data_IF_305493440744
#
_entry.id   IF_305493440744
#
_cell.length_a   1.000
_cell.length_b   1.000
_cell.length_c   1.000
_cell.angle_alpha   90.00
_cell.angle_beta   90.00
_cell.angle_gamma   90.00
#
_symmetry.space_group_name_H-M   'P 1'
#
loop_
_entity.id
_entity.type
_entity.pdbx_description
1 polymer ?
#
# COMPACT_ATOMS: atom_id res chain seq x y z
N UNK A 1 0.30 35.92 19.16
CA UNK A 1 0.49 35.76 18.26
C UNK A 1 1.94 34.82 17.76
N UNK A 2 2.82 35.52 18.42
CA UNK A 2 4.25 34.66 17.61
C UNK A 2 3.92 32.55 18.45
N UNK A 3 3.72 32.95 19.36
CA UNK A 3 3.72 31.21 20.24
C UNK A 3 3.00 30.48 19.22
N UNK A 4 1.93 30.87 19.02
CA UNK A 4 0.81 29.59 17.95
C UNK A 4 1.81 29.51 16.60
N UNK A 5 2.24 30.60 15.81
CA UNK A 5 2.94 30.05 14.65
C UNK A 5 4.02 29.58 15.06
N UNK A 6 5.11 29.75 15.95
CA UNK A 6 6.03 28.86 16.20
C UNK A 6 5.73 27.47 16.43
N UNK A 7 4.37 27.66 17.11
CA UNK A 7 3.68 26.14 17.58
C UNK A 7 3.61 25.67 15.88
N UNK A 8 2.70 26.11 15.53
CA UNK A 8 2.74 25.83 13.83
C UNK A 8 3.49 25.37 13.12
N UNK A 9 4.79 26.02 13.34
CA UNK A 9 5.75 25.97 12.17
C UNK A 9 6.75 24.52 12.65
N UNK A 10 6.78 24.03 13.73
CA UNK A 10 7.19 23.04 13.95
C UNK A 10 6.33 21.67 13.98
N UNK A 11 4.57 22.15 14.01
CA UNK A 11 4.17 20.85 13.53
C UNK A 11 4.40 20.31 12.10
N UNK A 12 4.35 21.57 11.30
CA UNK A 12 4.03 21.70 9.79
C UNK A 12 5.87 20.75 9.61
N UNK A 13 6.60 21.11 10.31
CA UNK A 13 8.20 20.32 10.30
C UNK A 13 8.32 18.92 10.23
N UNK A 14 7.39 18.91 11.64
CA UNK A 14 7.93 17.17 12.45
C UNK A 14 7.27 16.57 11.19
N UNK A 15 6.06 17.02 10.67
CA UNK A 15 5.52 16.54 9.89
C UNK A 15 6.12 16.31 8.33
N UNK A 16 6.91 17.23 7.85
CA UNK A 16 7.68 17.37 6.55
C UNK A 16 8.48 15.74 6.71
N UNK A 17 9.05 15.91 8.05
CA UNK A 17 10.10 14.95 8.54
C UNK A 17 9.63 13.54 8.59
N UNK A 18 8.86 13.47 8.82
CA UNK A 18 7.99 12.45 9.33
C UNK A 18 7.91 11.67 7.59
N UNK A 19 7.38 12.14 7.34
CA UNK A 19 6.35 11.64 5.66
C UNK A 19 7.79 11.63 4.60
N UNK A 20 9.04 12.61 4.98
CA UNK A 20 10.17 12.37 3.86
C UNK A 20 11.07 11.06 4.66
N UNK A 21 10.66 11.10 5.79
CA UNK A 21 11.86 9.60 6.70
C UNK A 21 11.82 8.59 5.82
N UNK A 22 12.90 8.24 5.46
CA UNK A 22 13.02 7.20 5.09
C UNK A 22 12.26 5.92 5.85
N UNK A 23 11.72 5.34 5.60
CA UNK A 23 10.86 4.24 5.97
C UNK A 23 11.63 2.77 5.83
N UNK A 24 12.34 2.31 6.32
CA UNK A 24 13.16 0.87 6.12
C UNK A 24 12.82 -0.54 7.10
N UNK A 25 11.67 -0.31 7.59
CA UNK A 25 11.23 -1.74 8.17
C UNK A 25 10.62 -2.70 7.20
N UNK A 26 11.94 -3.39 6.93
CA UNK A 26 12.21 -4.50 6.44
C UNK A 26 11.69 -5.38 6.37
N UNK A 27 11.44 -5.86 7.60
CA UNK A 27 10.52 -6.89 8.47
C UNK A 27 8.97 -6.80 7.97
N UNK A 28 8.72 -5.59 8.46
CA UNK A 28 7.07 -4.92 8.35
C UNK A 28 6.90 -5.55 6.82
N UNK A 29 7.46 -4.60 6.20
CA UNK A 29 7.27 -4.96 4.60
C UNK A 29 7.43 -6.49 4.25
N UNK A 30 7.91 -7.24 4.49
CA UNK A 30 8.19 -8.51 4.09
C UNK A 30 6.88 -9.48 4.66
N UNK A 31 6.45 -9.04 5.58
CA UNK A 31 5.13 -9.49 6.60
C UNK A 31 3.97 -8.96 5.82
N UNK A 32 4.07 -7.92 5.08
CA UNK A 32 3.24 -7.60 4.35
C UNK A 32 2.68 -8.29 2.81
N UNK A 33 3.78 -8.61 2.19
CA UNK A 33 4.07 -9.17 1.14
C UNK A 33 3.50 -11.03 1.39
N UNK A 34 4.27 -11.31 2.43
CA UNK A 34 3.60 -12.99 2.89
C UNK A 34 2.37 -12.78 2.63
N UNK A 35 1.58 -11.98 3.61
CA UNK A 35 0.25 -11.82 3.65
C UNK A 35 -0.44 -11.70 2.48
N UNK A 36 -0.06 -10.71 1.74
CA UNK A 36 -0.35 -10.95 0.45
C UNK A 36 -0.22 -12.13 -0.38
N UNK A 37 0.75 -12.91 -0.47
CA UNK A 37 1.02 -13.96 -1.22
C UNK A 37 -0.10 -14.71 -0.97
N UNK A 38 -0.55 -14.92 0.80
CA UNK A 38 -0.85 -15.81 1.37
C UNK A 38 -2.40 -15.69 0.61
N UNK A 39 -3.00 -14.52 0.86
CA UNK A 39 -4.46 -14.22 0.17
C UNK A 39 -4.39 -14.50 -1.27
N UNK A 40 -3.40 -14.04 -2.07
CA UNK A 40 -3.67 -14.71 -3.82
C UNK A 40 -3.78 -16.36 -3.70
N UNK A 41 -2.92 -16.55 -3.09
CA UNK A 41 -2.82 -18.09 -3.03
C UNK A 41 -4.05 -18.96 -2.62
N UNK A 42 -4.82 -18.20 -1.20
CA UNK A 42 -6.50 -18.70 -1.16
C UNK A 42 -7.13 -18.36 -2.67
N UNK A 43 -7.39 -16.91 -3.29
CA UNK A 43 -8.04 -16.77 -4.13
C UNK A 43 -7.60 -17.57 -5.23
N UNK A 44 -6.62 -17.86 -5.62
CA UNK A 44 -6.30 -18.64 -6.67
C UNK A 44 -7.16 -20.17 -6.70
N UNK A 45 -6.45 -20.94 -5.21
CA UNK A 45 -7.86 -21.83 -4.95
C UNK A 45 -9.42 -21.76 -4.69
N UNK A 46 -9.63 -20.93 -4.57
CA UNK A 46 -11.04 -20.75 -4.66
C UNK A 46 -11.11 -20.50 -6.24
N UNK A 47 -10.62 -19.78 -6.86
CA UNK A 47 -11.10 -19.52 -8.30
C UNK A 47 -11.14 -20.73 -9.03
N UNK A 48 -10.70 -21.67 -8.66
CA UNK A 48 -10.10 -23.47 -8.88
C UNK A 48 -11.24 -24.03 -8.65
N UNK A 49 -11.87 -23.52 -7.47
CA UNK A 49 -12.72 -24.49 -7.07
C UNK A 49 -14.64 -24.19 -7.53
N UNK A 50 -14.45 -22.92 -7.49
CA UNK A 50 -16.08 -22.23 -7.94
C UNK A 50 -15.61 -21.95 -9.69
N UNK A 51 -14.19 -22.65 -10.09
CA UNK A 51 -14.94 -22.57 -11.70
C UNK A 51 -14.63 -20.98 -12.16
N UNK A 52 -13.83 -20.38 -11.93
CA UNK A 52 -13.52 -18.81 -12.30
C UNK A 52 -12.83 -18.82 -13.53
N UNK A 53 -12.76 -17.90 -14.38
CA UNK A 53 -12.40 -18.19 -15.89
C UNK A 53 -11.23 -18.15 -15.93
N UNK A 54 -10.41 -18.78 -16.92
CA UNK A 54 -8.67 -19.05 -16.87
C UNK A 54 -7.83 -17.55 -16.55
N UNK A 55 -8.34 -16.66 -17.25
CA UNK A 55 -7.85 -15.29 -17.38
C UNK A 55 -7.86 -14.52 -16.17
N UNK A 56 -8.85 -15.15 -15.10
CA UNK A 56 -8.67 -14.45 -13.58
C UNK A 56 -7.63 -15.43 -12.98
N UNK A 57 -7.51 -16.81 -13.15
CA UNK A 57 -6.28 -17.58 -12.79
C UNK A 57 -4.73 -17.44 -13.44
N UNK A 58 -4.88 -16.87 -14.35
CA UNK A 58 -3.40 -16.14 -15.04
C UNK A 58 -3.21 -15.27 -14.44
N UNK A 59 -4.24 -13.99 -14.04
CA UNK A 59 -3.66 -12.81 -13.31
C UNK A 59 -3.46 -13.08 -12.31
N UNK A 60 -3.82 -13.92 -11.48
CA UNK A 60 -3.30 -14.20 -9.79
C UNK A 60 -2.11 -14.74 -9.75
N UNK A 61 -1.80 -15.75 -11.15
CA UNK A 61 -0.46 -16.78 -10.81
C UNK A 61 0.56 -15.61 -11.20
N UNK A 62 0.19 -14.83 -12.45
CA UNK A 62 1.02 -13.68 -12.36
C UNK A 62 1.57 -12.43 -11.21
N UNK A 63 0.28 -12.51 -10.57
CA UNK A 63 0.47 -11.58 -9.01
C UNK A 63 1.75 -12.11 -7.98
N UNK A 64 1.21 -13.90 -7.88
CA UNK A 64 1.69 -14.68 -7.15
C UNK A 64 3.55 -14.85 -7.24
N UNK A 65 3.75 -15.18 -8.89
CA UNK A 65 5.05 -14.87 -9.44
C UNK A 65 5.77 -13.77 -9.55
N UNK A 66 5.47 -12.41 -9.64
CA UNK A 66 6.21 -11.20 -9.37
C UNK A 66 6.53 -10.82 -7.88
N UNK A 67 5.26 -11.01 -6.93
CA UNK A 67 5.61 -11.06 -5.61
C UNK A 67 6.58 -12.26 -5.10
N UNK A 68 6.70 -13.35 -5.25
CA UNK A 68 7.64 -14.44 -5.42
C UNK A 68 9.13 -13.80 -5.83
N UNK A 69 8.96 -13.58 -6.93
CA UNK A 69 10.46 -13.04 -7.68
C UNK A 69 11.09 -11.61 -6.86
N UNK A 70 9.68 -11.00 -5.97
CA UNK A 70 10.35 -9.91 -5.98
C UNK A 70 10.91 -10.16 -4.09
N UNK A 71 10.59 -11.16 -3.72
CA UNK A 71 10.93 -11.91 -2.33
C UNK A 71 12.27 -12.29 -2.71
N UNK A 72 12.37 -12.85 -3.70
CA UNK A 72 13.75 -13.38 -3.73
C UNK A 72 14.77 -12.83 -4.08
N UNK A 73 14.40 -11.92 -4.71
CA UNK A 73 15.76 -10.52 -5.40
C UNK A 73 15.63 -9.65 -3.80
N UNK A 74 14.73 -9.29 -3.37
CA UNK A 74 14.97 -8.66 -2.13
C UNK A 74 15.77 -9.20 -0.85
N UNK A 75 15.64 -10.78 -0.99
CA UNK A 75 16.33 -11.16 0.33
C UNK A 75 17.65 -11.18 -0.50
N UNK A 76 18.84 -11.28 -1.31
CA UNK A 76 19.95 -11.40 -1.92
C UNK A 76 20.01 -10.13 -2.13
N UNK A 77 19.97 -8.70 -2.82
CA UNK A 77 20.03 -7.51 -2.60
C UNK A 77 18.76 -6.32 -2.17
N UNK A 78 18.52 -5.74 -1.20
CA UNK A 78 17.54 -5.26 -1.39
C UNK A 78 17.58 -3.97 -1.59
N UNK A 79 16.72 -3.55 -2.55
CA UNK A 79 16.79 -2.21 -3.38
C UNK A 79 15.45 -1.40 -3.52
N UNK A 80 14.98 -0.44 -2.94
CA UNK A 80 13.93 -0.23 -2.53
C UNK A 80 13.04 0.52 -3.81
N UNK A 81 13.83 0.80 -5.06
CA UNK A 81 13.04 0.82 -6.44
C UNK A 81 12.52 -0.62 -7.24
N UNK A 82 12.83 -1.80 -6.30
CA UNK A 82 12.88 -3.33 -6.95
C UNK A 82 11.24 -3.24 -6.42
N UNK A 83 11.35 -2.69 -5.12
CA UNK A 83 9.27 -2.93 -4.79
C UNK A 83 8.46 -1.62 -5.28
N UNK A 84 9.06 -0.43 -5.93
CA UNK A 84 8.53 -0.01 -6.86
C UNK A 84 7.89 -0.65 -7.74
N UNK A 85 9.06 -0.49 -8.53
CA UNK A 85 8.41 -1.46 -9.67
C UNK A 85 7.68 -2.88 -9.74
N UNK A 86 8.28 -3.64 -9.30
CA UNK A 86 7.20 -4.89 -8.83
C UNK A 86 5.50 -4.06 -8.52
N UNK A 87 5.57 -3.50 -7.44
CA UNK A 87 4.11 -3.24 -7.08
C UNK A 87 3.46 -2.05 -8.23
N UNK A 88 4.28 -1.48 -9.00
CA UNK A 88 3.51 -0.80 -10.28
C UNK A 88 3.71 -2.01 -10.90
N UNK A 89 4.01 -2.73 -11.17
CA UNK A 89 3.81 -4.13 -12.09
C UNK A 89 2.22 -4.75 -11.83
N UNK A 90 2.12 -4.94 -10.24
CA UNK A 90 1.26 -5.78 -9.76
C UNK A 90 -0.50 -4.72 -9.79
N UNK A 91 0.14 -3.65 -9.80
CA UNK A 91 -1.56 -2.72 -9.78
C UNK A 91 -1.89 -3.01 -11.23
N UNK A 92 -1.45 -3.66 -12.61
CA UNK A 92 -1.98 -4.03 -13.47
C UNK A 92 -3.03 -5.15 -13.41
N UNK A 93 -2.51 -6.49 -13.35
CA UNK A 93 -3.44 -7.43 -12.90
C UNK A 93 -4.66 -7.60 -11.86
N UNK A 94 -4.13 -6.62 -11.38
CA UNK A 94 -5.38 -6.11 -10.06
C UNK A 94 -6.57 -5.26 -10.80
N UNK A 95 -5.88 -4.34 -11.61
CA UNK A 95 -7.06 -3.54 -12.23
C UNK A 95 -7.77 -4.36 -12.89
N UNK A 96 -6.55 -5.34 -14.31
CA UNK A 96 -7.76 -6.40 -14.42
C UNK A 96 -8.66 -6.88 -14.53
N UNK A 97 -8.32 -7.68 -12.72
CA UNK A 97 -9.17 -8.57 -12.27
C UNK A 97 -10.87 -7.75 -11.78
N UNK A 98 -10.25 -6.45 -11.09
CA UNK A 98 -11.40 -5.46 -10.97
C UNK A 98 -12.58 -4.93 -11.94
N UNK A 99 -11.57 -4.70 -13.31
CA UNK A 99 -11.98 -4.26 -14.80
C UNK A 99 -13.33 -5.23 -15.19
N UNK A 100 -12.95 -6.37 -14.86
CA UNK A 100 -13.75 -7.62 -15.51
C UNK A 100 -14.73 -8.09 -14.43
N UNK A 101 -14.65 -7.60 -13.12
CA UNK A 101 -15.24 -8.24 -12.15
C UNK A 101 -14.99 -9.77 -12.33
N UNK A 102 -14.28 -9.97 -12.30
CA UNK A 102 -14.19 -11.52 -12.67
C UNK A 102 -14.54 -12.85 -11.78
N UNK A 103 -14.77 -12.24 -10.42
CA UNK A 103 -15.19 -13.44 -9.23
C UNK A 103 -15.96 -12.55 -8.72
N UNK A 104 -17.28 -11.59 -9.30
CA UNK A 104 -18.34 -11.02 -8.88
C UNK A 104 -18.39 -9.97 -7.73
N UNK A 105 -19.03 -9.61 -6.81
CA UNK A 105 -18.68 -8.27 -5.93
C UNK A 105 -17.18 -8.64 -4.95
N UNK A 106 -16.84 -9.07 -5.03
CA UNK A 106 -15.46 -9.45 -4.46
C UNK A 106 -14.29 -8.74 -4.69
N UNK A 107 -14.48 -8.93 -6.57
CA UNK A 107 -13.61 -8.00 -7.27
C UNK A 107 -13.11 -6.97 -6.98
N UNK A 108 -13.74 -6.27 -6.27
CA UNK A 108 -13.89 -4.29 -5.47
C UNK A 108 -12.91 -4.87 -4.67
N UNK A 109 -12.47 -5.50 -3.64
CA UNK A 109 -11.91 -5.35 -2.72
C UNK A 109 -10.23 -6.01 -2.61
N UNK A 110 -10.10 -6.29 -4.14
CA UNK A 110 -8.62 -6.31 -4.65
C UNK A 110 -8.02 -4.92 -4.49
N UNK A 111 -8.29 -3.97 -5.44
CA UNK A 111 -7.85 -2.45 -5.50
C UNK A 111 -7.57 -1.83 -3.93
N UNK A 112 -8.78 -2.00 -3.45
CA UNK A 112 -8.65 -1.86 -1.82
C UNK A 112 -7.57 -1.96 -0.71
N UNK A 113 -7.77 -3.46 -0.80
CA UNK A 113 -6.84 -3.86 0.10
C UNK A 113 -5.70 -4.05 -0.86
N UNK A 114 -5.66 -3.69 -1.95
CA UNK A 114 -3.97 -3.90 -2.50
C UNK A 114 -3.39 -2.35 -2.07
N UNK A 115 -4.24 -1.30 -2.42
CA UNK A 115 -4.47 0.23 -2.25
C UNK A 115 -3.87 0.38 -0.31
N UNK A 116 -4.29 -0.23 -0.06
CA UNK A 116 -4.16 -0.10 1.69
C UNK A 116 -2.19 -0.77 2.12
N UNK A 117 -2.48 -1.90 1.36
CA UNK A 117 -1.41 -2.55 1.63
C UNK A 117 0.25 -1.82 1.01
N UNK A 118 0.01 -1.63 -0.14
CA UNK A 118 1.32 -0.96 -0.78
C UNK A 118 2.21 0.22 0.57
N UNK A 119 1.03 0.75 1.32
CA UNK A 119 1.33 2.19 1.96
C UNK A 119 2.50 1.60 2.77
N UNK A 120 1.82 0.29 3.27
CA UNK A 120 2.72 -0.41 4.80
C UNK A 120 4.33 -0.70 3.56
N UNK A 121 4.32 -1.11 2.55
CA UNK A 121 5.23 -1.50 1.61
C UNK A 121 6.86 -0.59 1.39
N UNK A 122 5.84 0.35 0.66
CA UNK A 122 6.64 1.44 -0.02
C UNK A 122 6.44 2.68 0.91
N UNK A 123 5.51 2.47 2.28
CA UNK A 123 5.77 4.06 3.39
C UNK A 123 4.83 5.05 2.25
N UNK A 124 4.49 6.08 2.73
CA UNK A 124 3.71 7.28 2.24
C UNK A 124 4.17 8.24 1.01
N UNK A 125 5.56 8.41 0.97
CA UNK A 125 5.38 9.07 0.19
C UNK A 125 5.76 8.55 -1.32
N UNK A 126 6.17 7.04 -1.66
CA UNK A 126 6.13 6.64 -2.92
C UNK A 126 4.54 5.21 -3.04
N UNK A 127 4.05 5.45 -1.95
CA UNK A 127 2.75 4.49 -2.43
C UNK A 127 2.06 5.94 -2.84
N UNK A 128 1.89 6.97 -2.67
CA UNK A 128 1.12 8.03 -2.89
C UNK A 128 0.91 7.83 -4.73
N UNK A 129 2.00 8.48 -5.04
CA UNK A 129 1.42 8.52 -6.91
C UNK A 129 0.82 7.37 -7.33
N UNK A 130 0.91 5.81 -6.78
CA UNK A 130 0.52 5.01 -6.98
C UNK A 130 -1.34 4.70 -6.63
N UNK A 131 -1.32 5.24 -5.91
CA UNK A 131 -2.33 5.13 -5.06
C UNK A 131 -3.59 6.82 -5.77
N UNK A 132 -2.90 8.00 -5.72
CA UNK A 132 -3.48 8.35 -6.66
C UNK A 132 -3.63 7.99 -7.98
N UNK A 133 -2.89 7.15 -9.02
CA UNK A 133 -3.33 6.26 -10.18
C UNK A 133 -4.33 5.99 -10.27
N UNK A 134 -4.27 4.67 -9.33
CA UNK A 134 -5.40 4.19 -8.81
C UNK A 134 -7.26 4.42 -8.15
N UNK A 135 -6.53 5.37 -7.72
CA UNK A 135 -8.15 6.23 -7.56
C UNK A 135 -8.72 6.91 -8.74
N UNK A 136 -7.77 7.70 -9.10
CA UNK A 136 -8.45 8.20 -10.71
C UNK A 136 -9.06 7.13 -11.54
N UNK A 137 -8.21 6.03 -11.82
CA UNK A 137 -8.67 5.03 -12.48
C UNK A 137 -9.99 4.08 -11.43
N UNK A 138 -9.72 3.83 -10.93
CA UNK A 138 -11.71 3.76 -9.90
C UNK A 138 -12.38 4.40 -10.32
N UNK A 139 -12.44 5.98 -9.93
CA UNK A 139 -13.36 6.91 -10.20
C UNK A 139 -13.82 7.12 -11.74
N UNK A 140 -12.80 6.71 -12.52
CA UNK A 140 -13.05 6.94 -13.85
C UNK A 140 -13.48 5.57 -14.60
N UNK A 141 -13.41 4.67 -13.96
CA UNK A 141 -14.18 3.20 -14.37
C UNK A 141 -16.16 3.40 -13.63
N UNK A 142 -15.98 4.00 -12.66
CA UNK A 142 -17.65 4.06 -12.01
C UNK A 142 -18.13 4.73 -12.35
N UNK A 143 -17.64 6.39 -12.78
CA UNK A 143 -18.44 7.43 -13.12
C UNK A 143 -18.39 7.69 -14.68
N UNK A 144 -17.69 7.16 -15.49
CA UNK A 144 -18.08 7.18 -16.76
C UNK A 144 -18.49 5.96 -17.44
N UNK A 145 -18.88 4.99 -17.05
CA UNK A 145 -19.68 3.86 -17.66
C UNK A 145 -18.45 3.01 -18.29
N UNK A 146 -17.06 3.18 -18.46
CA UNK A 146 -16.46 2.65 -19.30
C UNK A 146 -16.39 0.97 -19.20
N UNK A 147 -17.12 0.24 -18.41
CA UNK A 147 -17.58 -1.03 -18.07
C UNK A 147 -18.98 -0.98 -17.67
N UNK A 148 -19.86 -0.74 -18.74
CA UNK A 148 -21.43 -1.09 -18.50
C UNK A 148 -21.73 -2.40 -18.00
N UNK A 149 -20.35 -3.60 -17.70
CA UNK A 149 -20.68 -4.91 -17.00
C UNK A 149 -20.49 -4.22 -15.14
N UNK A 150 -19.88 -3.00 -15.10
CA UNK A 150 -19.72 -3.02 -13.86
C UNK A 150 -21.04 -2.74 -13.08
N UNK A 151 -22.01 -1.72 -13.52
CA UNK A 151 -23.01 -1.44 -13.31
C UNK A 151 -23.94 -2.61 -12.84
N UNK A 152 -24.44 -3.52 -13.67
CA UNK A 152 -24.81 -4.61 -13.79
C UNK A 152 -24.82 -5.65 -13.01
N UNK A 153 -23.17 -5.94 -12.38
CA UNK A 153 -22.72 -6.67 -11.70
C UNK A 153 -22.49 -6.51 -10.18
N UNK A 154 -21.83 -4.86 -9.73
CA UNK A 154 -21.73 -4.27 -8.45
C UNK A 154 -23.39 -3.99 -8.29
N UNK A 155 -24.52 -3.11 -8.92
CA UNK A 155 -25.37 -2.40 -8.78
C UNK A 155 -25.12 -0.96 -8.51
N UNK A 156 -26.01 -0.21 -8.90
CA UNK A 156 -25.81 1.09 -8.62
C UNK A 156 -25.46 1.99 -7.11
N UNK A 157 -26.16 0.84 -6.17
CA UNK A 157 -25.43 1.25 -5.15
C UNK A 157 -24.01 1.13 -4.30
N UNK A 158 -23.47 0.07 -5.19
CA UNK A 158 -22.02 -0.11 -5.12
C UNK A 158 -21.09 0.92 -5.71
N UNK A 159 -21.55 1.25 -7.19
CA UNK A 159 -21.17 1.73 -7.84
C UNK A 159 -21.01 3.48 -7.46
N UNK A 160 -21.62 3.86 -6.53
CA UNK A 160 -22.34 5.16 -6.32
C UNK A 160 -21.16 5.20 -4.77
N UNK A 161 -20.76 4.29 -4.08
CA UNK A 161 -20.30 4.22 -2.69
C UNK A 161 -19.33 3.80 -2.56
N UNK A 162 -18.77 2.76 -3.68
CA UNK A 162 -17.33 2.54 -3.15
C UNK A 162 -16.44 3.18 -3.38
N UNK A 163 -16.65 4.78 -4.45
CA UNK A 163 -15.34 5.16 -4.52
C UNK A 163 -14.96 5.94 -3.13
N UNK A 164 -16.06 6.13 -2.24
CA UNK A 164 -15.98 6.88 -1.01
C UNK A 164 -15.34 6.51 -0.46
N UNK A 165 -15.83 4.89 -0.03
CA UNK A 165 -15.01 3.76 0.80
C UNK A 165 -13.97 3.42 0.07
N UNK A 166 -13.33 3.47 -0.93
CA UNK A 166 -11.59 3.16 -1.49
C UNK A 166 -11.23 4.39 -0.87
N UNK A 167 -11.86 5.63 -0.73
CA UNK A 167 -10.88 6.72 -0.42
C UNK A 167 -10.48 6.83 1.41
N UNK A 168 -11.89 6.55 1.72
CA UNK A 168 -11.49 6.41 3.59
C UNK A 168 -10.65 5.23 3.66
N UNK A 169 -10.60 4.10 3.22
CA UNK A 169 -9.53 2.92 3.88
C UNK A 169 -8.45 3.07 3.14
N UNK A 170 -8.14 3.99 2.05
CA UNK A 170 -6.82 4.55 1.39
C UNK A 170 -6.01 5.59 2.59
N UNK A 171 -7.43 6.52 3.20
CA UNK A 171 -6.78 7.43 4.04
C UNK A 171 -6.32 7.02 5.54
N UNK A 172 -7.16 5.64 5.74
CA UNK A 172 -7.06 5.56 7.48
C UNK A 172 -6.09 4.72 6.93
N UNK A 173 -5.27 3.91 6.09
CA UNK A 173 -4.16 3.43 6.19
C UNK A 173 -2.79 4.51 6.22
N UNK A 174 -3.23 5.15 5.41
CA UNK A 174 -2.01 6.38 5.36
C UNK A 174 -2.02 7.57 7.19
N UNK A 175 -3.00 7.44 7.41
CA UNK A 175 -3.05 7.59 8.57
C UNK A 175 -2.43 6.75 9.85
N UNK A 176 -2.73 5.63 9.99
CA UNK A 176 -1.73 4.32 10.41
C UNK A 176 -0.68 4.16 9.95
N UNK A 177 -0.23 4.26 8.87
CA UNK A 177 1.22 4.49 8.29
C UNK A 177 2.09 5.73 8.85
N UNK A 178 1.91 6.91 8.75
CA UNK A 178 2.07 8.31 9.56
C UNK A 178 2.32 8.24 10.96
N UNK A 179 1.05 7.53 11.57
CA UNK A 179 1.33 7.08 13.36
C UNK A 179 2.68 6.00 13.55
N UNK A 180 3.07 5.07 13.03
CA UNK A 180 3.71 4.04 12.52
C UNK A 180 5.41 4.85 12.37
N UNK A 181 5.35 5.59 10.92
CA UNK A 181 6.87 6.46 10.90
C UNK A 181 7.01 7.11 11.80
N UNK A 182 5.85 7.71 12.90
CA UNK A 182 6.06 9.34 13.90
C UNK A 182 6.72 8.47 14.82
N UNK A 183 6.03 7.10 15.48
CA UNK A 183 7.02 6.82 16.16
C UNK A 183 8.38 5.85 15.72
N UNK A 184 8.50 5.43 15.14
CA UNK A 184 9.93 5.10 14.62
C UNK A 184 10.77 6.21 14.67
N UNK A 185 10.51 7.49 14.10
CA UNK A 185 11.86 8.41 13.90
C UNK A 185 11.97 9.19 15.44
N UNK A 186 10.52 8.96 16.12
CA UNK A 186 10.56 9.47 17.77
C UNK A 186 11.94 8.56 18.44
N UNK A 187 12.04 7.20 18.02
CA UNK A 187 12.34 6.19 18.97
C UNK A 187 13.85 6.11 18.18
N UNK A 188 13.82 6.78 17.08
CA UNK A 188 15.58 6.95 16.83
C UNK A 188 16.19 7.92 16.96
N UNK A 189 15.04 9.36 17.34
CA UNK A 189 16.11 10.35 18.03
C UNK A 189 16.02 10.48 19.07
N UNK A 190 15.64 9.12 19.87
CA UNK A 190 15.99 8.78 21.49
C UNK A 190 17.10 8.14 21.64
N UNK A 191 17.32 7.10 20.74
CA UNK A 191 18.26 6.19 20.62
C UNK A 191 19.81 7.37 20.47
N UNK A 192 20.00 8.20 19.79
CA UNK A 192 20.82 9.00 18.86
C UNK A 192 20.99 10.18 20.42
N UNK A 193 20.12 10.47 21.06
CA UNK A 193 20.06 11.26 22.18
C UNK A 193 20.86 10.42 23.24
N UNK A 194 20.58 9.36 23.37
CA UNK A 194 21.40 8.43 24.82
C UNK A 194 22.46 7.74 24.18
N UNK A 195 22.94 7.72 22.84
CA UNK A 195 24.23 7.56 22.49
C UNK A 195 25.06 8.75 22.61
N UNK A 196 24.46 10.18 22.32
CA UNK A 196 25.74 11.25 22.90
C UNK A 196 25.57 11.46 23.84
N UNK A 197 24.89 11.00 24.97
CA UNK A 197 24.95 10.99 26.31
C UNK A 197 26.23 10.37 27.06
N UNK A 198 26.15 8.79 26.18
CA UNK A 198 26.80 7.93 26.96
C UNK A 198 28.54 8.47 26.14
N UNK A 199 28.42 8.96 25.02
CA UNK A 199 29.76 9.57 24.71
C UNK A 199 30.64 10.55 24.96
N UNK A 200 29.41 11.59 25.76
CA UNK A 200 29.83 12.63 26.24
C UNK A 200 30.45 12.21 28.08
N UNK A 201 30.05 11.01 28.58
CA UNK A 201 30.38 10.89 29.57
C UNK A 201 31.14 9.89 29.92
N UNK A 202 31.57 8.93 29.09
CA UNK A 202 32.66 8.29 28.54
C UNK A 202 33.63 8.22 27.41
N UNK A 203 34.52 9.54 27.45
CA UNK A 203 35.25 10.19 26.44
C UNK A 203 36.60 9.24 25.84
N UNK A 204 37.11 8.21 27.23
CA UNK A 204 38.12 7.32 26.39
C UNK A 204 37.89 6.15 25.83
N UNK A 205 36.40 5.41 24.98
CA UNK A 205 36.58 4.43 24.76
C UNK A 205 36.47 4.88 23.04
#
# INVERSE_FOLDING_TARGET
>A
MKNAETKAKRIRENFWDTVNAPYEDRELALWMKIIFGFIWAISILNGILYGAPVSYLLAMGMMVALLAGNIAVCRRHYRRWIDVVTFTLLSIPIFYVYYHASIGYFSVLFPMLFSCGIVFILGIRNSFVINLFYLAAVILCFRFDLNASAEDIYGENVALRFPYLYVCFVFMAYLLMYSIQHYWVEKQRRQERLERRVREECPCV
#
